data_IF_980889025418
#
_entry.id   IF_980889025418
#
_cell.length_a   1.000
_cell.length_b   1.000
_cell.length_c   1.000
_cell.angle_alpha   90.00
_cell.angle_beta   90.00
_cell.angle_gamma   90.00
#
_symmetry.space_group_name_H-M   'P 1'
#
loop_
_entity.id
_entity.type
_entity.pdbx_description
1 polymer ?
#
# COMPACT_ATOMS: atom_id res chain seq x y z
N UNK A 1 -33.19 43.57 44.72
CA UNK A 1 -31.90 42.77 45.60
C UNK A 1 -32.13 41.45 46.43
N UNK A 2 -30.29 41.41 44.90
CA UNK A 2 -29.87 39.64 45.77
C UNK A 2 -29.04 39.37 44.65
N UNK A 3 -28.35 39.06 44.94
CA UNK A 3 -26.63 38.77 44.88
C UNK A 3 -26.44 37.66 43.76
N UNK A 4 -25.73 37.57 43.16
CA UNK A 4 -24.85 36.94 42.07
C UNK A 4 -23.94 36.56 42.77
N UNK A 5 -23.66 35.51 42.75
CA UNK A 5 -22.55 34.52 43.29
C UNK A 5 -21.78 33.31 42.00
N UNK A 6 -20.49 33.97 41.77
CA UNK A 6 -20.18 33.17 40.46
C UNK A 6 -19.35 32.09 41.21
N UNK A 7 -19.35 30.36 40.87
CA UNK A 7 -18.64 29.74 41.49
C UNK A 7 -17.81 29.69 40.14
N UNK A 8 -16.55 29.63 39.86
CA UNK A 8 -15.44 28.87 39.31
C UNK A 8 -15.20 27.96 39.22
N UNK A 9 -15.52 27.05 38.42
CA UNK A 9 -15.67 25.62 38.31
C UNK A 9 -14.12 25.34 37.08
N UNK A 10 -12.87 24.80 37.60
CA UNK A 10 -11.45 24.29 37.00
C UNK A 10 -11.80 23.31 35.82
N UNK A 11 -11.32 23.89 34.42
CA UNK A 11 -10.97 23.08 33.27
C UNK A 11 -10.29 21.68 33.49
N UNK A 12 -10.59 20.70 33.51
CA UNK A 12 -9.75 19.25 33.75
C UNK A 12 -9.17 19.58 32.58
N UNK A 13 -7.98 19.41 31.77
CA UNK A 13 -7.58 19.35 30.55
C UNK A 13 -7.70 17.47 30.84
N UNK A 14 -8.34 17.27 29.76
CA UNK A 14 -8.20 15.81 29.67
C UNK A 14 -7.37 15.76 27.89
N UNK A 15 -6.45 15.66 27.53
CA UNK A 15 -5.24 15.62 26.76
C UNK A 15 -5.50 13.98 26.82
N UNK A 16 -6.22 13.85 25.49
CA UNK A 16 -6.06 12.06 25.00
C UNK A 16 -4.96 12.50 24.01
N UNK A 17 -3.90 11.58 23.98
CA UNK A 17 -2.68 10.73 23.06
C UNK A 17 -3.40 10.15 21.80
N UNK A 18 -3.31 10.52 20.85
CA UNK A 18 -4.15 9.22 19.69
C UNK A 18 -4.70 9.96 18.38
N UNK A 19 -3.61 10.33 17.54
CA UNK A 19 -4.38 10.62 16.05
C UNK A 19 -4.27 12.12 15.60
N UNK A 20 -2.82 11.81 15.05
CA UNK A 20 -2.68 12.98 13.91
C UNK A 20 -1.30 12.29 13.19
N UNK A 21 -1.13 11.84 12.28
CA UNK A 21 0.09 12.63 11.69
C UNK A 21 0.06 12.89 9.99
N UNK A 22 -1.34 13.01 9.50
CA UNK A 22 -0.90 12.72 7.49
C UNK A 22 0.13 13.91 7.41
N UNK A 23 0.88 13.27 7.04
CA UNK A 23 1.91 13.56 6.46
C UNK A 23 1.71 15.29 5.55
N UNK A 24 2.49 16.48 6.55
CA UNK A 24 3.06 17.61 5.24
C UNK A 24 3.70 17.53 4.84
N UNK A 25 3.77 16.56 3.80
CA UNK A 25 4.82 16.62 2.44
C UNK A 25 4.08 17.74 1.85
N UNK A 26 5.13 18.90 1.51
CA UNK A 26 4.91 20.06 0.81
C UNK A 26 4.39 19.75 -0.38
N UNK A 27 3.83 21.04 -0.66
CA UNK A 27 3.02 21.37 -1.64
C UNK A 27 3.64 21.40 -3.29
N UNK A 28 5.42 20.60 -3.19
CA UNK A 28 6.29 20.74 -4.37
C UNK A 28 6.32 18.85 -4.53
N UNK A 29 5.33 18.28 -4.12
CA UNK A 29 5.92 16.71 -4.34
C UNK A 29 4.16 16.60 -5.73
N UNK A 30 3.52 16.66 -6.09
CA UNK A 30 2.34 17.03 -6.82
C UNK A 30 2.72 17.12 -8.29
N UNK A 31 4.29 17.95 -8.36
CA UNK A 31 4.14 18.46 -9.62
C UNK A 31 4.97 17.77 -10.55
N UNK A 32 5.51 16.72 -10.52
CA UNK A 32 6.44 15.84 -10.99
C UNK A 32 6.21 14.90 -11.81
N UNK A 33 5.24 14.66 -11.43
CA UNK A 33 5.06 13.33 -12.60
C UNK A 33 3.75 13.66 -13.47
N UNK A 34 3.61 15.11 -14.27
CA UNK A 34 3.10 14.96 -15.33
C UNK A 34 3.34 15.20 -16.59
N UNK A 35 2.83 13.33 -17.18
CA UNK A 35 2.61 12.87 -17.97
C UNK A 35 1.35 14.14 -18.26
N UNK A 36 0.57 14.99 -18.84
CA UNK A 36 -0.32 16.05 -19.03
C UNK A 36 -1.53 15.37 -19.02
N UNK A 37 -1.97 15.33 -18.10
CA UNK A 37 -3.63 14.35 -18.27
C UNK A 37 -4.51 15.25 -17.07
N UNK A 38 -4.94 16.31 -17.69
CA UNK A 38 -5.52 17.16 -16.20
C UNK A 38 -6.57 16.37 -15.87
N UNK A 39 -6.27 16.48 -14.39
CA UNK A 39 -7.03 16.05 -13.47
C UNK A 39 -8.08 16.66 -12.84
N UNK A 40 -8.93 17.47 -13.56
CA UNK A 40 -10.03 18.64 -13.01
C UNK A 40 -11.14 17.37 -13.19
N UNK A 41 -11.24 17.57 -11.66
CA UNK A 41 -12.80 17.28 -11.38
C UNK A 41 -12.65 15.26 -11.14
N UNK A 42 -11.91 14.39 -11.23
CA UNK A 42 -11.63 13.32 -11.00
C UNK A 42 -11.32 12.94 -9.46
N UNK A 43 -12.36 12.16 -9.03
CA UNK A 43 -11.55 11.15 -7.32
C UNK A 43 -11.25 10.28 -7.82
N UNK A 44 -9.61 9.62 -7.43
CA UNK A 44 -9.35 7.99 -7.72
C UNK A 44 -8.43 8.27 -6.37
N UNK A 45 -8.22 6.88 -6.78
CA UNK A 45 -7.22 6.25 -5.37
C UNK A 45 -6.08 6.05 -5.81
N UNK A 46 -5.10 7.26 -5.24
CA UNK A 46 -3.39 6.92 -6.38
C UNK A 46 -2.84 6.09 -5.13
N UNK A 47 -2.63 5.75 -4.22
CA UNK A 47 -1.51 5.47 -3.94
C UNK A 47 -1.78 3.93 -2.36
N UNK A 48 -1.98 2.75 -2.35
CA UNK A 48 -2.31 2.42 -0.86
C UNK A 48 -1.13 1.56 -0.50
N UNK A 49 -1.13 2.15 0.48
CA UNK A 49 0.53 1.26 1.25
C UNK A 49 0.21 -0.11 1.90
N UNK A 50 1.82 -0.60 1.19
CA UNK A 50 1.89 -2.37 1.80
C UNK A 50 3.05 -1.70 2.49
N UNK A 51 3.01 -2.74 3.92
CA UNK A 51 3.90 -2.78 4.69
C UNK A 51 4.61 -4.06 4.46
N UNK A 52 6.03 -3.77 4.01
CA UNK A 52 7.38 -4.37 3.95
C UNK A 52 8.26 -4.41 5.10
N UNK A 53 9.12 -5.86 4.94
CA UNK A 53 10.33 -5.61 5.52
C UNK A 53 11.10 -5.23 5.29
N UNK A 54 11.89 -4.88 4.11
CA UNK A 54 12.60 -4.29 3.26
C UNK A 54 12.42 -3.80 1.83
N UNK A 55 12.83 -2.51 1.27
CA UNK A 55 12.67 -2.17 0.02
C UNK A 55 12.83 -2.98 -1.10
N UNK A 56 14.32 -3.38 -1.22
CA UNK A 56 15.04 -3.93 -2.21
C UNK A 56 14.36 -5.19 -2.61
N UNK A 57 14.26 -5.92 -2.06
CA UNK A 57 13.47 -7.49 -2.20
C UNK A 57 12.06 -7.21 -2.70
N UNK A 58 11.27 -6.27 -1.93
CA UNK A 58 10.03 -5.97 -2.77
C UNK A 58 10.09 -5.72 -3.64
N UNK A 59 10.68 -4.37 -4.38
CA UNK A 59 11.05 -4.13 -5.13
C UNK A 59 11.09 -4.97 -6.61
N UNK A 60 12.07 -6.23 -6.33
CA UNK A 60 12.46 -7.42 -6.62
C UNK A 60 11.22 -8.03 -7.38
N UNK A 61 10.21 -8.23 -6.44
CA UNK A 61 9.41 -9.15 -6.19
C UNK A 61 8.10 -8.51 -7.13
N UNK A 62 7.83 -7.28 -6.51
CA UNK A 62 6.77 -6.52 -7.68
C UNK A 62 7.51 -6.12 -8.81
N UNK A 63 8.29 -6.06 -9.10
CA UNK A 63 8.91 -5.87 -10.55
C UNK A 63 9.52 -7.19 -11.51
N UNK A 64 10.27 -7.56 -10.85
CA UNK A 64 10.67 -8.67 -11.99
C UNK A 64 9.17 -9.90 -11.71
N UNK A 65 8.73 -10.42 -10.74
CA UNK A 65 7.72 -11.61 -11.08
C UNK A 65 6.44 -10.79 -11.02
N UNK A 66 5.98 -9.79 -10.62
CA UNK A 66 4.98 -9.52 -10.91
C UNK A 66 4.66 -8.25 -11.87
N UNK A 67 5.81 -7.82 -12.78
CA UNK A 67 5.96 -6.84 -14.11
C UNK A 67 5.17 -6.15 -13.81
N UNK A 68 5.16 -5.58 -12.48
CA UNK A 68 4.67 -3.76 -12.29
C UNK A 68 6.60 -2.90 -12.60
N UNK A 69 5.63 -1.58 -13.29
CA UNK A 69 6.69 -0.41 -13.24
C UNK A 69 7.29 -0.12 -11.69
N UNK A 70 8.50 0.18 -11.73
CA UNK A 70 9.03 0.83 -10.63
C UNK A 70 9.07 2.32 -10.86
N UNK A 71 8.03 2.98 -10.05
CA UNK A 71 7.05 4.58 -10.51
C UNK A 71 8.29 5.54 -10.10
N UNK A 72 8.54 5.69 -8.68
CA UNK A 72 9.31 6.01 -7.79
C UNK A 72 10.41 5.71 -6.64
N UNK A 73 11.64 5.86 -6.29
CA UNK A 73 12.15 5.53 -5.55
C UNK A 73 13.14 6.44 -5.12
N UNK A 74 12.83 6.99 -3.87
CA UNK A 74 13.45 8.60 -3.80
C UNK A 74 13.83 8.62 -2.73
N UNK A 75 14.99 9.51 -1.94
CA UNK A 75 15.10 9.73 -0.15
C UNK A 75 14.21 10.19 0.28
N UNK A 76 13.65 10.00 1.30
CA UNK A 76 13.00 11.03 2.55
C UNK A 76 12.84 10.74 3.75
N UNK A 77 12.47 10.97 4.26
CA UNK A 77 12.52 11.28 5.92
C UNK A 77 10.77 10.78 6.62
N UNK A 78 11.22 10.15 7.92
CA UNK A 78 10.16 9.93 8.39
C UNK A 78 9.61 11.42 9.68
N UNK A 79 8.43 11.29 10.49
CA UNK A 79 7.88 12.82 10.29
C UNK A 79 9.09 12.68 11.66
N UNK A 80 9.95 12.13 12.87
CA UNK A 80 10.69 12.47 13.57
C UNK A 80 12.30 12.53 13.19
N UNK A 81 12.41 12.74 11.39
CA UNK A 81 14.10 13.36 11.08
C UNK A 81 14.53 11.95 10.20
N UNK A 82 13.78 10.62 10.64
CA UNK A 82 15.04 9.83 10.41
C UNK A 82 14.76 9.32 8.76
N UNK A 83 15.96 8.69 8.38
CA UNK A 83 16.25 8.37 6.37
C UNK A 83 15.07 7.26 6.42
N UNK A 84 14.36 7.33 5.55
CA UNK A 84 13.47 6.28 4.89
C UNK A 84 13.61 6.23 3.51
N UNK A 85 13.20 5.61 2.72
CA UNK A 85 12.63 5.64 1.27
C UNK A 85 11.41 5.82 0.58
N UNK A 86 10.77 6.53 -0.46
CA UNK A 86 9.46 6.67 -1.10
C UNK A 86 10.04 5.61 -2.19
N UNK A 87 9.04 4.53 -1.76
CA UNK A 87 9.59 3.60 -2.92
C UNK A 87 7.98 3.51 -3.49
N UNK A 88 7.15 3.71 -4.91
CA UNK A 88 6.15 3.52 -5.59
C UNK A 88 6.21 2.36 -6.74
N UNK A 89 5.22 1.14 -6.46
CA UNK A 89 5.46 0.48 -7.76
C UNK A 89 4.00 0.34 -7.88
N UNK A 90 3.83 0.19 -9.56
CA UNK A 90 2.31 0.03 -10.22
C UNK A 90 2.64 -1.05 -11.37
N UNK A 91 1.18 -1.47 -11.73
CA UNK A 91 0.58 -2.37 -12.69
C UNK A 91 1.00 -1.49 -13.87
N UNK A 92 1.57 -1.29 -14.89
CA UNK A 92 1.48 -0.79 -16.08
C UNK A 92 0.12 -0.55 -16.71
N UNK A 93 0.37 0.73 -16.78
CA UNK A 93 -1.11 1.57 -17.13
C UNK A 93 -2.39 1.65 -16.02
N UNK A 94 -1.87 1.10 -14.93
CA UNK A 94 -2.83 1.78 -13.66
C UNK A 94 -3.12 2.80 -12.88
N UNK A 95 -3.74 3.47 -12.85
CA UNK A 95 -4.34 4.76 -12.05
C UNK A 95 -3.32 4.44 -10.85
N UNK A 96 -4.07 3.33 -9.80
CA UNK A 96 -3.16 3.41 -8.10
C UNK A 96 -2.20 1.95 -8.38
N UNK A 97 -1.29 3.06 -7.77
CA UNK A 97 -0.33 2.39 -7.48
C UNK A 97 0.02 2.02 -5.67
N UNK A 98 1.15 1.21 -5.50
CA UNK A 98 1.20 0.86 -4.50
C UNK A 98 2.61 1.32 -3.51
N UNK A 99 2.38 1.75 -2.51
CA UNK A 99 3.70 2.63 -1.84
C UNK A 99 4.60 1.56 -0.48
N UNK A 100 5.35 0.85 -1.55
CA UNK A 100 6.14 0.10 -0.29
C UNK A 100 6.46 0.80 1.03
N UNK A 101 6.38 0.39 2.15
CA UNK A 101 6.41 0.98 3.62
C UNK A 101 7.13 -0.08 4.00
N UNK A 102 8.39 0.60 3.92
CA UNK A 102 9.25 -0.35 5.55
C UNK A 102 8.53 -0.43 6.70
N UNK A 103 8.71 -1.75 7.55
CA UNK A 103 8.11 -1.38 8.54
C UNK A 103 9.26 -0.40 9.63
N UNK A 104 8.89 0.63 10.70
CA UNK A 104 9.68 0.92 11.33
C UNK A 104 8.70 0.88 12.91
N UNK A 105 9.49 0.11 13.56
CA UNK A 105 9.00 -0.47 15.04
C UNK A 105 7.83 -1.93 14.77
N UNK A 106 7.65 -2.20 16.13
CA UNK A 106 7.07 -3.79 16.54
C UNK A 106 5.88 -3.88 15.78
N UNK A 107 4.83 -2.79 16.00
CA UNK A 107 3.56 -3.05 15.38
C UNK A 107 3.48 -2.64 14.41
N UNK A 108 4.36 -1.87 13.33
CA UNK A 108 4.17 -1.77 12.30
C UNK A 108 4.77 -3.51 11.41
N UNK A 109 6.09 -3.67 11.78
CA UNK A 109 6.54 -5.14 11.54
C UNK A 109 5.27 -6.23 11.74
N UNK A 110 4.71 -6.57 12.78
CA UNK A 110 3.76 -7.42 13.21
C UNK A 110 2.37 -7.39 12.13
N UNK A 111 2.21 -6.43 11.53
CA UNK A 111 1.10 -6.26 10.73
C UNK A 111 1.66 -7.08 9.22
N UNK A 112 2.94 -6.93 8.81
CA UNK A 112 3.29 -7.83 7.48
C UNK A 112 2.80 -9.13 7.36
N UNK A 113 2.46 -8.73 5.99
CA UNK A 113 1.64 -10.29 5.46
C UNK A 113 0.59 -10.88 6.27
N UNK A 114 0.37 -9.44 6.89
CA UNK A 114 -1.58 -9.69 7.48
C UNK A 114 -2.26 -8.71 7.33
N UNK A 115 -1.85 -7.19 6.51
CA UNK A 115 -2.78 -6.12 6.26
C UNK A 115 -4.62 -6.37 6.09
N UNK A 116 -4.97 -7.32 5.28
CA UNK A 116 -6.10 -8.12 5.21
C UNK A 116 -6.39 -9.21 6.43
N UNK A 117 -6.05 -9.24 7.66
CA UNK A 117 -5.82 -10.49 8.46
C UNK A 117 -5.73 -11.82 7.40
N UNK A 118 -6.50 -12.29 7.71
CA UNK A 118 -6.42 -13.66 6.70
C UNK A 118 -7.45 -13.76 5.34
N UNK A 119 -7.92 -12.63 4.85
CA UNK A 119 -8.41 -12.38 3.74
C UNK A 119 -7.47 -12.24 2.52
N UNK A 120 -8.19 -12.72 1.41
CA UNK A 120 -7.48 -12.02 0.04
C UNK A 120 -7.46 -10.52 0.16
N UNK A 121 -6.71 -9.55 -0.03
CA UNK A 121 -6.69 -8.16 -0.06
C UNK A 121 -6.10 -7.41 -1.17
N UNK A 122 -5.80 -8.39 -2.49
CA UNK A 122 -5.45 -7.71 -3.45
C UNK A 122 -5.97 -8.64 -5.16
N UNK A 123 -6.22 -8.18 -5.89
CA UNK A 123 -6.89 -8.65 -6.87
C UNK A 123 -5.93 -7.98 -7.69
N UNK A 124 -5.09 -9.27 -8.57
CA UNK A 124 -4.51 -8.91 -9.88
C UNK A 124 -4.87 -9.34 -10.84
N UNK A 125 -5.41 -8.43 -11.92
CA UNK A 125 -5.53 -8.75 -13.12
C UNK A 125 -4.65 -8.88 -14.35
N UNK A 126 -4.64 -9.79 -14.92
CA UNK A 126 -3.67 -9.84 -15.99
C UNK A 126 -4.56 -10.45 -17.26
N UNK A 127 -3.66 -10.39 -18.39
CA UNK A 127 -4.22 -10.38 -19.76
C UNK A 127 -4.24 -12.01 -19.97
N UNK A 128 -3.00 -12.24 -19.78
CA UNK A 128 -2.76 -14.34 -20.20
C UNK A 128 -2.51 -14.64 -18.83
N UNK A 129 -3.22 -15.11 -18.27
CA UNK A 129 -3.39 -16.29 -17.01
C UNK A 129 -1.99 -17.14 -16.99
N UNK A 130 -2.21 -17.72 -17.87
CA UNK A 130 -1.10 -18.98 -18.47
C UNK A 130 0.22 -18.44 -17.78
N UNK A 131 0.82 -17.53 -18.86
CA UNK A 131 2.34 -16.98 -18.84
C UNK A 131 2.29 -16.24 -17.69
N UNK A 132 1.48 -15.37 -17.25
CA UNK A 132 1.84 -14.82 -15.74
C UNK A 132 2.00 -15.84 -14.29
N UNK A 133 1.10 -16.90 -14.49
CA UNK A 133 1.00 -18.32 -13.53
C UNK A 133 2.17 -18.80 -13.80
N UNK A 134 2.60 -19.01 -14.93
CA UNK A 134 4.45 -19.86 -15.32
C UNK A 134 5.59 -19.09 -14.92
N UNK A 135 5.17 -17.98 -15.55
CA UNK A 135 6.29 -16.80 -14.71
C UNK A 135 6.63 -17.02 -13.43
N UNK A 136 5.48 -16.66 -12.22
CA UNK A 136 5.37 -16.60 -10.92
C UNK A 136 5.61 -17.84 -10.76
N UNK A 137 5.65 -19.24 -11.33
CA UNK A 137 6.19 -20.39 -10.78
C UNK A 137 7.68 -20.40 -10.46
N UNK A 138 7.61 -20.15 -11.92
CA UNK A 138 9.18 -20.44 -11.75
C UNK A 138 10.01 -19.37 -10.96
N UNK A 139 9.79 -18.52 -10.73
CA UNK A 139 10.40 -17.13 -9.38
C UNK A 139 9.67 -18.09 -7.91
N UNK A 140 9.32 -19.03 -7.81
CA UNK A 140 9.04 -20.29 -6.75
C UNK A 140 7.76 -19.03 -5.98
N UNK A 141 6.93 -18.60 -6.67
CA UNK A 141 5.80 -17.74 -5.97
C UNK A 141 4.87 -19.16 -4.98
N UNK A 142 4.53 -19.00 -3.72
CA UNK A 142 3.50 -19.87 -2.86
C UNK A 142 2.79 -19.86 -3.59
N UNK A 143 1.33 -20.83 -4.39
CA UNK A 143 0.53 -20.78 -4.66
C UNK A 143 -0.48 -21.17 -3.37
N UNK A 144 -1.65 -21.47 -2.97
CA UNK A 144 -2.41 -21.49 -1.93
C UNK A 144 -3.41 -22.94 -2.44
N UNK A 145 -3.34 -22.75 -3.81
CA UNK A 145 -4.36 -23.69 -4.56
C UNK A 145 -3.84 -24.07 -6.19
N UNK A 146 -4.19 -25.02 -6.96
CA UNK A 146 -4.28 -25.01 -8.29
C UNK A 146 -5.37 -23.55 -8.78
N UNK A 147 -5.02 -23.13 -9.86
CA UNK A 147 -5.82 -22.58 -10.61
C UNK A 147 -7.17 -23.11 -10.51
N UNK A 148 -8.12 -22.45 -10.83
CA UNK A 148 -9.48 -23.17 -10.96
C UNK A 148 -10.21 -22.10 -12.05
N UNK A 149 -11.36 -22.53 -12.61
CA UNK A 149 -11.82 -21.91 -13.75
C UNK A 149 -12.90 -21.13 -12.87
N UNK A 150 -13.68 -20.07 -13.37
CA UNK A 150 -14.87 -19.28 -12.51
C UNK A 150 -15.45 -18.80 -14.01
N UNK A 151 -17.25 -18.51 -13.88
CA UNK A 151 -17.43 -17.72 -14.57
C UNK A 151 -16.66 -16.64 -15.56
N UNK A 152 -16.11 -15.89 -14.98
CA UNK A 152 -15.06 -14.45 -14.90
C UNK A 152 -13.84 -14.48 -15.52
N UNK A 153 -13.41 -16.02 -15.40
CA UNK A 153 -11.57 -16.86 -15.92
C UNK A 153 -10.94 -17.46 -14.98
N UNK A 154 -9.96 -17.63 -15.28
CA UNK A 154 -9.01 -18.26 -14.26
C UNK A 154 -8.57 -17.50 -12.73
N UNK A 155 -8.92 -18.19 -11.85
CA UNK A 155 -8.16 -17.79 -10.49
C UNK A 155 -7.40 -18.34 -10.05
N UNK A 156 -6.78 -17.98 -8.79
CA UNK A 156 -5.66 -18.65 -8.16
C UNK A 156 -5.36 -17.73 -6.73
N UNK A 157 -4.79 -17.44 -5.78
CA UNK A 157 -4.33 -17.61 -4.59
C UNK A 157 -3.08 -17.86 -4.55
N UNK A 158 -2.39 -16.49 -4.18
CA UNK A 158 -0.51 -16.36 -3.93
C UNK A 158 -0.47 -15.68 -3.06
N UNK A 159 0.57 -15.78 -2.29
CA UNK A 159 1.39 -15.26 -1.44
C UNK A 159 2.18 -14.45 -2.30
N UNK A 160 2.24 -12.76 -1.90
CA UNK A 160 3.44 -11.72 -1.72
C UNK A 160 4.42 -12.06 -0.99
N UNK A 161 5.38 -11.70 -1.41
CA UNK A 161 6.85 -11.64 -0.26
C UNK A 161 6.77 -11.61 1.31
N UNK A 162 5.99 -11.03 1.92
CA UNK A 162 5.82 -10.49 2.48
C UNK A 162 4.48 -11.33 3.42
N UNK A 163 4.02 -12.36 2.30
CA UNK A 163 2.74 -13.16 3.27
C UNK A 163 1.26 -12.59 2.85
N UNK A 164 1.21 -11.77 2.38
CA UNK A 164 -0.68 -11.20 1.82
C UNK A 164 -1.11 -12.12 0.67
N UNK A 165 -2.57 -12.20 1.01
CA UNK A 165 -3.12 -12.89 -0.14
C UNK A 165 -3.47 -12.38 -1.08
N UNK A 166 -3.41 -12.62 -2.37
CA UNK A 166 -3.58 -12.01 -3.28
C UNK A 166 -4.05 -13.07 -4.44
N UNK A 167 -5.40 -12.74 -5.07
CA UNK A 167 -5.65 -13.47 -6.21
C UNK A 167 -5.36 -12.88 -7.56
N UNK A 168 -4.79 -13.84 -8.57
CA UNK A 168 -4.63 -13.89 -9.62
C UNK A 168 -5.52 -14.44 -10.44
N UNK A 169 -5.88 -13.02 -11.42
CA UNK A 169 -7.13 -13.27 -12.18
C UNK A 169 -6.87 -13.15 -13.93
N UNK A 170 -7.42 -14.03 -14.67
CA UNK A 170 -7.19 -13.45 -16.18
C UNK A 170 -7.89 -14.64 -17.04
N UNK A 171 -8.06 -14.64 -18.44
CA UNK A 171 -9.13 -15.23 -19.06
C UNK A 171 -8.00 -16.80 -19.45
#
# INVERSE_FOLDING_TARGET
MSHCRQHAGGRRDGQSPGGQDICHLGDTFWAASSGGGSYAGRVHLGLIAIVVREYDPAIRFFVDVLSFELVEDSPALTNDGRPKRWVVVRPPGAATGLLLARADGDDQAAVIGKQAADRVGFFLHVEDFGAAYARMRAARVRFLGPPRSEPYGQVTVFLDLAGNKWDLIGP
#
